data_IF_654780641583
#
_entry.id   IF_654780641583
#
_cell.length_a   1.000
_cell.length_b   1.000
_cell.length_c   1.000
_cell.angle_alpha   90.00
_cell.angle_beta   90.00
_cell.angle_gamma   90.00
#
_symmetry.space_group_name_H-M   'P 1'
#
loop_
_entity.id
_entity.type
_entity.pdbx_description
1 polymer ?
#
# COMPACT_ATOMS: atom_id res chain seq x y z
N UNK A 1 13.27 11.18 1.32
CA UNK A 1 13.02 9.78 1.87
C UNK A 1 13.89 8.64 2.28
N UNK A 2 14.32 8.22 3.44
CA UNK A 2 15.19 7.14 3.62
C UNK A 2 14.13 5.93 4.05
N UNK A 3 14.38 4.58 3.63
CA UNK A 3 13.65 3.51 3.91
C UNK A 3 13.26 3.49 5.25
N UNK A 4 14.12 4.21 6.87
CA UNK A 4 13.20 4.26 7.86
C UNK A 4 12.38 4.88 7.86
N UNK A 5 12.12 6.55 7.38
CA UNK A 5 11.20 7.54 6.71
C UNK A 5 9.61 6.66 6.42
N UNK A 6 9.89 5.64 6.28
CA UNK A 6 8.86 4.88 5.37
C UNK A 6 8.37 3.63 6.33
N UNK A 7 9.32 3.32 7.04
CA UNK A 7 8.62 2.52 7.74
C UNK A 7 8.12 3.15 8.87
N UNK A 8 9.11 4.22 9.72
CA UNK A 8 8.19 4.22 10.45
C UNK A 8 6.49 5.09 10.22
N UNK A 9 6.17 5.42 9.17
CA UNK A 9 5.07 5.99 8.79
C UNK A 9 4.10 4.66 8.38
N UNK A 10 4.18 3.51 8.58
CA UNK A 10 3.42 2.35 8.44
C UNK A 10 3.33 1.71 9.47
N UNK A 11 4.31 1.74 10.67
CA UNK A 11 4.07 1.28 12.17
C UNK A 11 3.50 2.54 13.03
N UNK A 12 3.08 4.23 12.87
CA UNK A 12 2.42 4.39 13.63
C UNK A 12 0.92 3.80 14.79
N UNK A 13 0.59 3.97 15.73
CA UNK A 13 -0.52 2.93 16.55
C UNK A 13 -2.02 3.76 16.06
N UNK A 14 -2.05 4.74 15.32
CA UNK A 14 -3.44 5.44 15.66
C UNK A 14 -4.14 4.95 14.41
N UNK A 15 -4.37 4.33 14.34
CA UNK A 15 -5.39 3.41 13.39
C UNK A 15 -6.60 3.89 12.71
N UNK A 16 -7.35 5.41 13.09
CA UNK A 16 -8.28 6.15 12.95
C UNK A 16 -7.94 6.91 11.76
N UNK A 17 -7.02 7.35 11.54
CA UNK A 17 -6.77 8.61 10.31
C UNK A 17 -5.11 8.25 9.97
N UNK A 18 -4.85 7.09 9.57
CA UNK A 18 -3.91 7.18 8.78
C UNK A 18 -4.22 7.61 7.20
N UNK A 19 -4.02 8.75 7.42
CA UNK A 19 -3.85 9.71 6.05
C UNK A 19 -1.84 9.44 6.22
N UNK A 20 -1.60 7.88 5.38
CA UNK A 20 -0.55 8.32 5.27
C UNK A 20 0.35 9.22 4.84
N UNK A 21 0.06 10.13 3.58
CA UNK A 21 0.21 11.29 2.92
C UNK A 21 -1.20 12.26 3.31
N UNK A 22 0.38 12.94 4.19
CA UNK A 22 -0.41 14.15 4.91
C UNK A 22 -0.70 15.61 4.02
N UNK A 23 0.31 15.65 3.08
CA UNK A 23 0.48 16.90 2.20
C UNK A 23 0.11 16.56 0.87
N UNK A 24 -0.35 17.33 -0.05
CA UNK A 24 -0.71 17.19 -1.25
C UNK A 24 0.67 16.78 -2.36
N UNK A 25 1.72 17.35 -1.79
CA UNK A 25 3.64 17.07 -2.42
C UNK A 25 3.64 15.43 -1.55
N UNK A 26 3.16 15.22 -0.56
CA UNK A 26 3.53 13.77 -0.51
C UNK A 26 2.46 13.11 -1.58
N UNK A 27 1.59 13.27 -1.41
CA UNK A 27 0.71 12.88 -2.43
C UNK A 27 1.02 12.14 -3.84
N UNK A 28 1.40 13.19 -4.26
CA UNK A 28 1.84 13.77 -5.86
C UNK A 28 2.80 13.24 -6.06
N UNK A 29 3.86 13.20 -5.30
CA UNK A 29 5.52 12.45 -5.14
C UNK A 29 5.19 10.95 -5.16
N UNK A 30 4.21 10.37 -4.14
CA UNK A 30 4.08 9.28 -4.66
C UNK A 30 3.19 8.18 -5.46
N UNK A 31 2.23 9.60 -5.92
CA UNK A 31 1.36 9.06 -7.42
C UNK A 31 2.38 9.12 -8.53
N UNK A 32 3.23 10.09 -8.46
CA UNK A 32 4.72 10.25 -9.43
C UNK A 32 5.59 8.93 -9.39
N UNK A 33 5.85 8.19 -8.25
CA UNK A 33 6.64 6.90 -8.09
C UNK A 33 6.07 5.85 -8.42
N UNK A 34 4.54 5.94 -8.63
CA UNK A 34 3.75 4.94 -8.99
C UNK A 34 3.80 4.65 -10.23
N UNK A 35 3.51 5.87 -11.42
CA UNK A 35 3.30 6.07 -12.08
C UNK A 35 4.76 5.74 -12.92
N UNK A 36 5.47 6.15 -12.55
CA UNK A 36 7.10 5.74 -12.82
C UNK A 36 7.52 4.12 -12.86
N UNK A 37 6.68 3.55 -12.13
CA UNK A 37 7.10 2.16 -11.96
C UNK A 37 5.72 0.89 -12.51
N UNK A 38 4.79 2.07 -13.18
CA UNK A 38 3.76 1.30 -13.80
C UNK A 38 2.87 1.02 -12.86
N UNK A 39 2.58 1.17 -11.63
CA UNK A 39 1.73 0.78 -10.71
C UNK A 39 0.62 1.08 -10.74
N UNK A 40 0.42 2.65 -11.01
CA UNK A 40 -0.66 3.76 -11.81
C UNK A 40 -0.21 3.91 -13.16
N UNK A 41 -1.17 3.77 -14.15
CA UNK A 41 -0.79 4.15 -15.34
C UNK A 41 -2.39 4.82 -15.92
N UNK A 42 -2.55 6.36 -16.34
CA UNK A 42 -3.79 6.89 -16.69
C UNK A 42 -4.83 6.84 -15.84
N UNK A 43 -4.73 6.76 -14.44
CA UNK A 43 -5.69 6.39 -13.55
C UNK A 43 -6.01 5.08 -13.49
N UNK A 44 -5.31 4.41 -13.87
CA UNK A 44 -5.99 2.86 -13.51
C UNK A 44 -4.76 2.31 -12.74
N UNK A 45 -4.65 0.89 -12.13
CA UNK A 45 -4.41 0.37 -11.20
C UNK A 45 -4.08 -0.94 -11.62
N UNK A 46 -2.44 -1.15 -11.80
CA UNK A 46 -2.10 -2.16 -12.14
C UNK A 46 -1.87 -3.47 -10.74
N UNK A 47 -3.16 -4.33 -11.12
CA UNK A 47 -2.86 -5.17 -9.81
C UNK A 47 -1.25 -6.11 -9.89
N UNK A 48 -1.12 -6.66 -11.24
CA UNK A 48 0.24 -7.24 -11.62
C UNK A 48 1.11 -6.48 -11.15
N UNK A 49 1.44 -5.64 -11.79
CA UNK A 49 2.75 -5.13 -11.00
C UNK A 49 2.91 -4.48 -9.73
N UNK A 50 1.70 -4.08 -9.10
CA UNK A 50 1.22 -3.93 -7.75
C UNK A 50 1.59 -5.13 -6.40
N UNK A 51 1.27 -6.25 -7.24
CA UNK A 51 1.60 -7.40 -6.97
C UNK A 51 3.01 -7.63 -6.72
N UNK A 52 3.54 -7.54 -7.85
CA UNK A 52 5.07 -7.88 -7.83
C UNK A 52 6.07 -7.28 -6.91
N UNK A 53 5.22 -5.87 -7.01
CA UNK A 53 6.23 -5.13 -6.13
C UNK A 53 6.25 -5.15 -4.77
N UNK A 54 4.75 -5.89 -4.18
CA UNK A 54 4.83 -6.02 -2.88
C UNK A 54 5.42 -7.64 -2.17
N UNK A 55 5.09 -7.92 -3.50
CA UNK A 55 5.75 -10.06 -3.26
C UNK A 55 7.38 -9.57 -3.10
N UNK A 56 7.45 -8.55 -3.90
CA UNK A 56 9.33 -9.08 -3.65
C UNK A 56 9.76 -8.23 -2.76
N UNK A 57 8.77 -7.23 -1.99
CA UNK A 57 9.51 -7.09 -0.79
C UNK A 57 8.93 -7.90 0.81
N UNK A 58 8.34 -8.42 0.68
CA UNK A 58 7.90 -9.88 1.21
C UNK A 58 8.52 -11.19 1.15
N UNK A 59 8.48 -11.31 -0.07
CA UNK A 59 8.68 -12.52 -0.23
C UNK A 59 10.45 -12.94 -0.12
N UNK A 60 10.64 -13.33 1.14
CA UNK A 60 11.62 -14.20 2.01
C UNK A 60 10.92 -15.68 1.78
N UNK A 61 11.78 -16.99 1.60
CA UNK A 61 11.59 -18.01 1.22
C UNK A 61 11.00 -19.07 2.62
N UNK A 62 9.86 -18.91 3.16
CA UNK A 62 9.68 -19.59 4.47
C UNK A 62 7.95 -19.90 4.15
N UNK A 63 7.65 -21.27 4.79
CA UNK A 63 6.50 -21.57 4.43
C UNK A 63 5.14 -20.32 4.85
N UNK A 64 5.35 -19.47 5.17
CA UNK A 64 4.74 -18.48 5.38
C UNK A 64 3.98 -17.65 3.95
N UNK A 65 5.15 -18.03 2.91
CA UNK A 65 5.31 -17.26 1.40
C UNK A 65 3.24 -17.62 1.07
N UNK A 66 2.84 -18.63 0.84
CA UNK A 66 2.06 -18.87 0.55
C UNK A 66 0.97 -18.10 0.92
N UNK A 67 0.88 -18.12 2.23
CA UNK A 67 -0.48 -17.56 3.30
C UNK A 67 0.10 -15.68 2.86
N UNK A 68 1.07 -15.10 2.73
CA UNK A 68 1.45 -14.17 2.47
C UNK A 68 1.07 -14.00 0.76
N UNK A 69 1.36 -14.45 -0.09
CA UNK A 69 0.88 -14.47 -1.45
C UNK A 69 -0.73 -14.39 -1.31
N UNK A 70 -1.24 -15.22 -0.81
CA UNK A 70 -3.12 -15.26 -1.08
C UNK A 70 -3.79 -13.55 -0.54
N UNK A 71 -2.95 -13.68 0.61
CA UNK A 71 -3.07 -11.92 1.40
C UNK A 71 -3.16 -10.85 0.99
N UNK A 72 -1.85 -10.59 0.62
CA UNK A 72 -1.56 -9.20 -0.93
C UNK A 72 -2.25 -9.96 -1.66
N UNK A 73 -2.36 -11.10 -2.58
CA UNK A 73 -3.32 -10.89 -4.02
C UNK A 73 -4.75 -10.71 -3.25
N UNK A 74 -5.25 -10.82 -2.35
CA UNK A 74 -6.41 -10.35 -1.75
C UNK A 74 -6.74 -8.63 -1.49
N UNK A 75 -5.38 -8.26 -0.77
CA UNK A 75 -5.56 -6.79 -0.71
C UNK A 75 -5.61 -6.21 -1.90
N UNK A 76 -4.42 -6.20 -2.50
CA UNK A 76 -4.50 -5.67 -3.91
C UNK A 76 -5.96 -5.39 -4.81
N UNK A 77 -6.52 -6.45 -4.59
CA UNK A 77 -7.84 -6.83 -5.60
C UNK A 77 -8.55 -6.03 -4.86
N UNK A 78 -9.09 -5.80 -3.67
CA UNK A 78 -9.79 -4.77 -2.98
C UNK A 78 -9.39 -3.55 -3.12
N UNK A 79 -8.29 -3.22 -2.69
CA UNK A 79 -7.78 -1.59 -3.18
C UNK A 79 -7.61 -0.92 -4.11
N UNK A 80 -7.75 -2.03 -5.69
CA UNK A 80 -7.67 -1.43 -6.76
C UNK A 80 -9.28 -1.55 -6.95
N UNK A 81 -10.31 -2.23 -6.93
CA UNK A 81 -11.60 -2.04 -6.73
C UNK A 81 -11.88 -0.85 -6.12
N UNK A 82 -11.56 -0.63 -4.79
CA UNK A 82 -11.96 0.59 -4.48
C UNK A 82 -11.22 2.03 -4.56
N UNK A 83 -10.60 1.59 -5.16
CA UNK A 83 -10.13 2.83 -6.65
C UNK A 83 -10.28 3.01 -7.15
N UNK A 84 -10.86 1.77 -8.07
CA UNK A 84 -11.48 2.44 -9.65
C UNK A 84 -13.46 2.72 -9.03
N UNK A 85 -13.67 2.22 -8.12
CA UNK A 85 -14.90 2.94 -7.63
C UNK A 85 -14.98 4.45 -7.30
N UNK A 86 -13.82 5.03 -6.40
CA UNK A 86 -13.90 6.40 -6.32
C UNK A 86 -14.09 6.92 -7.01
N UNK A 87 -13.42 7.07 -8.79
CA UNK A 87 -13.65 7.80 -9.93
C UNK A 87 -12.45 8.80 -9.82
N UNK A 88 -11.73 8.96 -8.67
CA UNK A 88 -10.57 9.60 -8.64
C UNK A 88 -9.95 9.49 -9.77
N UNK A 89 -9.52 10.86 -10.68
CA UNK A 89 -8.59 11.58 -11.33
C UNK A 89 -7.54 11.67 -11.91
N UNK A 90 -7.40 12.35 -10.28
CA UNK A 90 -5.92 12.88 -9.82
C UNK A 90 -5.03 11.63 -9.25
N UNK A 91 -3.70 11.89 -10.10
CA UNK A 91 -2.99 10.50 -9.17
C UNK A 91 -2.32 10.51 -8.07
N UNK A 92 -2.68 11.84 -7.43
CA UNK A 92 -2.06 12.30 -6.20
C UNK A 92 -2.83 11.85 -5.28
N UNK A 93 -4.12 11.58 -5.17
CA UNK A 93 -4.89 11.52 -4.56
C UNK A 93 -5.54 9.71 -4.74
N UNK A 94 -5.79 9.64 -5.97
CA UNK A 94 -5.17 8.02 -6.42
C UNK A 94 -4.27 6.93 -5.55
N UNK A 95 -3.11 7.82 -5.70
CA UNK A 95 -2.18 7.12 -4.82
C UNK A 95 -2.09 6.91 -3.68
N UNK A 96 -3.09 8.31 -2.72
CA UNK A 96 -2.81 8.73 -1.55
C UNK A 96 -3.86 7.42 -0.68
N UNK A 97 -5.04 7.23 -1.35
CA UNK A 97 -6.49 6.02 -1.24
C UNK A 97 -5.40 5.15 -1.48
N UNK A 98 -5.48 4.83 -2.94
CA UNK A 98 -4.31 3.49 -2.95
C UNK A 98 -3.50 2.63 -2.03
N UNK A 99 -2.45 3.88 -1.12
CA UNK A 99 -1.66 3.14 -0.33
C UNK A 99 -2.66 2.98 1.30
N UNK A 100 -3.13 4.04 1.45
CA UNK A 100 -4.24 4.12 2.62
C UNK A 100 -4.95 2.72 2.99
N UNK A 101 -5.50 2.48 1.73
CA UNK A 101 -6.56 0.82 1.12
C UNK A 101 -5.38 -0.05 1.86
N UNK A 102 -4.09 -0.49 1.39
CA UNK A 102 -2.96 -1.58 1.47
C UNK A 102 -3.00 -1.22 3.06
N UNK A 103 -2.31 -0.73 3.79
CA UNK A 103 -2.19 -0.39 4.96
C UNK A 103 -3.50 -0.61 5.81
N UNK A 104 -4.64 -0.03 5.70
CA UNK A 104 -5.84 -1.06 6.18
C UNK A 104 -5.85 -1.88 5.99
N UNK A 105 -6.07 -2.67 4.94
CA UNK A 105 -6.00 -4.30 4.71
C UNK A 105 -5.01 -5.04 5.19
N UNK A 106 -3.52 -4.67 4.96
CA UNK A 106 -2.73 -5.26 5.63
C UNK A 106 -2.78 -5.32 6.92
N UNK A 107 -2.87 -4.25 7.68
CA UNK A 107 -3.22 -4.74 9.05
C UNK A 107 -4.66 -4.91 9.39
N UNK A 108 -5.25 -5.63 8.95
CA UNK A 108 -6.60 -6.46 8.95
C UNK A 108 -5.71 -7.52 9.31
N UNK A 109 -5.37 -8.21 7.99
CA UNK A 109 -4.20 -9.60 7.70
C UNK A 109 -3.29 -9.72 8.33
N UNK A 110 -2.72 -9.00 9.33
CA UNK A 110 -1.71 -9.13 10.87
C UNK A 110 -0.30 -8.70 9.37
N UNK A 111 -0.27 -8.27 8.59
CA UNK A 111 0.87 -8.82 7.74
C UNK A 111 1.95 -7.02 8.21
N UNK A 112 1.59 -6.08 8.74
CA UNK A 112 2.06 -5.39 9.64
C UNK A 112 2.32 -5.10 11.33
N UNK A 113 3.67 -5.42 10.73
CA UNK A 113 4.06 -5.93 12.48
C UNK A 113 3.53 -4.70 13.55
N UNK A 114 2.54 -4.86 14.19
CA UNK A 114 2.15 -4.04 15.45
C UNK A 114 3.25 -3.98 16.55
N UNK A 115 3.69 -2.96 16.77
CA UNK A 115 4.95 -2.56 17.81
C UNK A 115 3.84 -3.41 19.10
N UNK A 116 2.56 -2.99 19.48
CA UNK A 116 2.62 -3.47 20.55
C UNK A 116 1.96 -5.27 20.69
N UNK A 117 2.97 -6.25 19.74
CA UNK A 117 2.65 -7.20 19.84
C UNK A 117 4.47 -7.87 20.15
N UNK A 118 4.59 -7.35 20.62
CA UNK A 118 6.31 -7.50 21.05
C UNK A 118 6.82 -6.95 22.78
N UNK A 119 5.48 -7.96 23.54
CA UNK A 119 5.69 -7.70 24.92
C UNK A 119 4.88 -9.21 25.15
#
# INVERSE_FOLDING_TARGET
MTRDEFEDMLTSPNARELTILKSHAHKCMFGCVMRKNHIVNDGVVSKEVLSKYVLNFYGRPDYKRRLIIKDVEHIVDVCAKKVADESETDECELAATLVTCIVLEANKAGLVDDPARQI
#
